data_IF_204926893152
#
_entry.id   IF_204926893152
#
_cell.length_a   1.000
_cell.length_b   1.000
_cell.length_c   1.000
_cell.angle_alpha   90.00
_cell.angle_beta   90.00
_cell.angle_gamma   90.00
#
_symmetry.space_group_name_H-M   'P 1'
#
loop_
_entity.id
_entity.type
_entity.pdbx_description
1 polymer ?
#
# COMPACT_ATOMS: atom_id res chain seq x y z
N UNK A 1 0.93 -7.33 -8.85
CA UNK A 1 1.85 -7.47 -7.87
C UNK A 1 3.08 -7.03 -8.33
N UNK A 2 3.90 -5.97 -7.50
CA UNK A 2 5.21 -5.04 -8.00
C UNK A 2 6.35 -5.97 -6.60
N UNK A 3 7.56 -6.04 -6.87
CA UNK A 3 8.12 -6.88 -5.67
C UNK A 3 7.55 -8.14 -5.46
N UNK A 4 8.69 -8.22 -4.21
CA UNK A 4 9.68 -7.63 -3.66
C UNK A 4 10.81 -7.51 -4.29
N UNK A 5 11.51 -8.67 -5.17
CA UNK A 5 12.49 -8.71 -5.75
C UNK A 5 12.47 -7.81 -7.36
N UNK A 6 13.04 -6.69 -6.85
CA UNK A 6 12.20 -5.26 -7.86
C UNK A 6 13.85 -4.62 -7.66
N UNK A 7 15.28 -5.02 -7.75
CA UNK A 7 16.69 -4.52 -7.08
C UNK A 7 16.55 -3.98 -8.45
N UNK A 8 15.90 -4.38 -9.73
CA UNK A 8 16.36 -3.24 -10.93
C UNK A 8 15.37 -1.96 -11.17
N UNK A 9 14.44 -1.95 -10.13
CA UNK A 9 13.38 -1.25 -10.51
C UNK A 9 12.01 -1.35 -11.29
N UNK A 10 10.98 -0.76 -11.54
CA UNK A 10 9.75 -0.73 -12.45
C UNK A 10 9.45 0.77 -12.55
N UNK A 11 9.52 1.34 -13.44
CA UNK A 11 9.45 2.48 -14.18
C UNK A 11 8.34 2.42 -15.19
N UNK A 12 7.05 3.92 -15.44
CA UNK A 12 6.30 4.08 -16.03
C UNK A 12 5.31 2.91 -16.22
N UNK A 13 4.52 2.15 -15.60
CA UNK A 13 3.73 0.83 -15.35
C UNK A 13 2.63 1.14 -15.79
N UNK A 14 1.77 1.26 -16.64
CA UNK A 14 0.19 1.12 -16.83
C UNK A 14 -0.67 -0.25 -16.37
N UNK A 15 -1.42 -0.28 -16.12
CA UNK A 15 -2.26 -1.70 -15.34
C UNK A 15 -4.00 -0.93 -15.48
N UNK A 16 -4.43 -1.24 -16.43
CA UNK A 16 -5.75 -0.72 -16.25
C UNK A 16 -7.21 -1.79 -16.89
N UNK A 17 -7.95 -1.48 -16.45
CA UNK A 17 -9.29 -2.75 -17.48
C UNK A 17 -8.76 -3.58 -16.34
N UNK A 18 -8.53 -3.95 -15.35
CA UNK A 18 -8.65 -4.94 -14.72
C UNK A 18 -10.25 -5.85 -13.21
N UNK A 19 -10.34 -7.22 -13.38
CA UNK A 19 -11.28 -7.33 -12.26
C UNK A 19 -10.37 -8.29 -11.51
N UNK A 20 -10.34 -7.92 -10.28
CA UNK A 20 -10.27 -8.76 -9.35
C UNK A 20 -11.42 -9.52 -8.34
N UNK A 21 -11.58 -10.90 -8.30
CA UNK A 21 -12.36 -12.11 -7.75
C UNK A 21 -11.95 -12.32 -6.37
N UNK A 22 -11.85 -12.65 -5.18
CA UNK A 22 -11.85 -13.49 -4.22
C UNK A 22 -10.48 -13.50 -4.35
N UNK A 23 -9.72 -12.29 -4.21
CA UNK A 23 -7.91 -12.34 -3.62
C UNK A 23 -7.87 -11.77 -2.29
N UNK A 24 -6.33 -12.55 -2.49
CA UNK A 24 -6.07 -12.17 -0.47
C UNK A 24 -5.60 -11.02 -0.73
N UNK A 25 -4.95 -10.00 -1.84
CA UNK A 25 -4.55 -8.47 -2.34
C UNK A 25 -5.09 -8.29 -3.68
N UNK A 26 -5.58 -7.06 -3.66
CA UNK A 26 -5.96 -6.72 -4.87
C UNK A 26 -4.36 -5.66 -5.40
N UNK A 27 -4.21 -4.26 -5.87
CA UNK A 27 -3.15 -3.93 -6.08
C UNK A 27 -1.99 -4.36 -5.14
N UNK A 28 -0.73 -4.62 -5.27
CA UNK A 28 0.20 -4.45 -4.03
C UNK A 28 1.48 -4.52 -4.87
N UNK A 29 1.99 -3.47 -4.01
CA UNK A 29 3.64 -3.13 -3.89
C UNK A 29 4.20 -3.39 -3.00
N UNK A 30 5.62 -3.97 -2.96
CA UNK A 30 6.03 -4.79 -1.82
C UNK A 30 7.98 -4.39 -1.88
N UNK A 31 8.33 -3.78 -0.87
CA UNK A 31 9.91 -3.68 -1.25
C UNK A 31 10.11 -3.50 0.67
N UNK A 32 11.29 -3.99 0.75
CA UNK A 32 12.36 -3.55 2.04
C UNK A 32 13.75 -3.47 2.26
N UNK A 33 14.08 -2.43 2.94
CA UNK A 33 15.36 -2.81 2.80
C UNK A 33 16.37 -3.70 2.90
N UNK A 34 17.44 -3.44 2.26
CA UNK A 34 18.13 -4.27 1.25
C UNK A 34 18.23 -4.73 0.18
N UNK A 35 16.61 -4.18 -0.55
CA UNK A 35 16.73 -3.88 -2.28
C UNK A 35 17.61 -3.36 -2.71
N UNK A 36 18.39 -2.60 -2.34
CA UNK A 36 19.34 -1.50 -2.79
C UNK A 36 18.72 -0.27 -3.77
N UNK A 37 19.67 0.84 -3.47
CA UNK A 37 19.40 2.35 -3.96
C UNK A 37 18.77 1.75 -5.42
N UNK A 38 18.86 1.15 -6.59
CA UNK A 38 18.72 1.07 -7.67
C UNK A 38 17.03 0.43 -8.16
N UNK A 39 16.48 -0.47 -6.73
CA UNK A 39 15.30 -0.48 -6.37
C UNK A 39 14.39 0.67 -6.00
N UNK A 40 14.08 1.24 -7.29
CA UNK A 40 13.20 2.11 -8.12
C UNK A 40 11.82 2.09 -8.38
N UNK A 41 10.87 2.14 -7.70
CA UNK A 41 9.16 2.23 -8.33
C UNK A 41 8.88 3.46 -8.37
N UNK A 42 8.70 3.80 -9.47
CA UNK A 42 8.16 4.71 -9.69
C UNK A 42 7.11 5.27 -11.15
N UNK A 43 6.10 6.11 -11.15
CA UNK A 43 5.58 5.99 -12.16
C UNK A 43 4.74 5.04 -12.67
N UNK A 44 4.01 4.72 -11.46
CA UNK A 44 3.15 3.89 -11.66
C UNK A 44 1.97 4.07 -11.63
N UNK A 45 0.73 3.40 -12.44
CA UNK A 45 -0.63 4.41 -12.59
C UNK A 45 -1.80 2.74 -13.10
N UNK A 46 -2.48 3.03 -12.35
CA UNK A 46 -3.42 1.92 -12.01
C UNK A 46 -4.74 2.41 -12.54
N UNK A 47 -5.55 2.37 -13.75
CA UNK A 47 -6.51 2.46 -14.00
C UNK A 47 -7.66 1.71 -14.09
N UNK A 48 -9.29 1.82 -14.03
CA UNK A 48 -10.05 1.53 -14.24
C UNK A 48 -10.29 -0.35 -13.63
N UNK A 49 -9.93 0.03 -12.43
CA UNK A 49 -10.08 -1.34 -11.90
C UNK A 49 -11.18 -1.68 -10.80
N UNK A 50 -11.72 -2.83 -10.75
CA UNK A 50 -12.82 -3.48 -10.19
C UNK A 50 -12.51 -4.56 -9.09
N UNK A 51 -12.74 -4.92 -8.21
CA UNK A 51 -12.49 -5.75 -6.92
C UNK A 51 -13.39 -6.36 -6.47
N UNK A 52 -13.35 -7.26 -6.37
CA UNK A 52 -15.01 -7.58 -5.45
C UNK A 52 -13.86 -8.87 -4.41
N UNK A 53 -14.11 -9.00 -3.22
CA UNK A 53 -14.20 -9.58 -2.03
C UNK A 53 -12.68 -9.72 -1.76
N UNK A 54 -12.16 -8.92 -1.71
CA UNK A 54 -10.60 -8.28 -1.73
C UNK A 54 -10.34 -8.56 -0.61
N UNK A 55 -9.39 -8.85 -0.01
CA UNK A 55 -8.87 -8.73 1.62
C UNK A 55 -8.72 -7.51 2.22
N UNK A 56 -7.41 -6.52 1.12
CA UNK A 56 -6.89 -5.56 0.91
C UNK A 56 -6.71 -5.09 -0.24
N UNK A 57 -7.76 -3.90 -1.16
CA UNK A 57 -7.72 -3.89 -2.04
C UNK A 57 -6.55 -2.93 -2.78
N UNK A 58 -5.65 -2.28 -1.58
CA UNK A 58 -4.31 -1.51 -2.10
C UNK A 58 -3.79 -2.05 -1.02
N UNK A 59 -2.51 -2.13 -1.30
CA UNK A 59 -1.22 -2.45 -0.46
C UNK A 59 -0.03 -2.27 -0.66
N UNK A 60 0.60 -0.80 -0.60
CA UNK A 60 2.22 -0.57 -0.30
C UNK A 60 2.71 -0.99 1.24
N UNK A 61 4.10 -2.13 0.59
CA UNK A 61 4.36 -2.29 2.14
C UNK A 61 6.19 -2.10 1.81
N UNK A 62 7.04 -1.53 2.68
CA UNK A 62 8.30 -1.01 2.93
C UNK A 62 8.92 -2.03 3.76
N UNK A 63 8.10 -3.13 4.37
CA UNK A 63 8.83 -3.93 5.01
C UNK A 63 8.80 -5.60 5.26
N UNK A 64 8.86 -5.89 3.74
CA UNK A 64 8.02 -7.41 3.32
C UNK A 64 9.43 -8.45 4.05
N UNK A 65 8.57 -9.50 4.54
CA UNK A 65 9.92 -10.22 5.26
C UNK A 65 9.68 -11.60 4.44
N UNK A 66 9.86 -11.56 2.96
CA UNK A 66 9.50 -13.09 2.48
C UNK A 66 10.94 -13.95 2.00
N UNK A 67 11.70 -13.06 2.59
CA UNK A 67 13.27 -13.54 2.32
C UNK A 67 13.90 -14.08 3.66
N UNK A 68 15.13 -14.74 3.75
CA UNK A 68 15.68 -15.13 4.64
C UNK A 68 15.89 -14.17 5.60
N UNK A 69 16.20 -13.10 5.69
CA UNK A 69 16.51 -12.02 6.40
C UNK A 69 15.41 -11.34 6.81
N UNK A 70 14.38 -11.26 5.80
CA UNK A 70 12.94 -10.35 5.85
C UNK A 70 12.38 -10.00 7.27
N UNK A 71 12.82 -11.31 8.47
CA UNK A 71 12.55 -10.75 9.98
C UNK A 71 13.52 -10.41 10.77
N UNK A 72 14.89 -9.90 10.19
CA UNK A 72 15.65 -9.55 10.81
C UNK A 72 15.18 -7.62 11.27
N UNK A 73 16.08 -7.28 12.40
CA UNK A 73 15.33 -6.22 12.78
C UNK A 73 15.59 -5.01 12.15
N UNK A 74 16.52 -4.94 11.50
CA UNK A 74 16.81 -4.23 10.28
C UNK A 74 15.68 -3.91 9.49
N UNK A 75 15.19 -4.87 8.49
CA UNK A 75 14.31 -4.90 7.60
C UNK A 75 12.97 -4.50 8.35
N UNK A 76 12.85 -4.78 9.56
CA UNK A 76 11.45 -4.42 10.34
C UNK A 76 11.11 -3.64 10.90
N UNK A 77 12.53 -2.95 11.75
CA UNK A 77 12.91 -1.74 12.60
C UNK A 77 11.60 -0.64 11.93
N UNK A 78 10.64 -0.06 12.58
CA UNK A 78 10.02 1.03 12.20
C UNK A 78 10.50 2.26 12.62
N UNK A 79 11.90 2.42 13.12
CA UNK A 79 12.53 3.75 13.45
C UNK A 79 13.33 3.76 12.22
N UNK A 80 13.70 5.04 12.36
CA UNK A 80 14.58 6.05 11.53
C UNK A 80 15.72 5.17 11.32
N UNK A 81 16.53 4.86 10.08
CA UNK A 81 17.80 4.87 9.81
C UNK A 81 18.42 5.74 8.97
N UNK A 82 19.72 5.89 8.74
CA UNK A 82 20.27 6.64 8.07
C UNK A 82 19.87 5.78 6.14
N UNK A 83 19.52 6.85 5.47
CA UNK A 83 19.16 6.54 4.04
C UNK A 83 20.90 5.65 2.88
N UNK A 84 21.11 4.58 2.80
CA UNK A 84 22.26 4.21 2.35
C UNK A 84 22.27 3.50 1.01
N UNK A 85 23.27 2.51 0.51
CA UNK A 85 22.78 1.84 -1.02
C UNK A 85 22.38 0.82 -0.62
N UNK A 86 21.25 0.74 0.35
CA UNK A 86 20.44 -0.45 0.30
C UNK A 86 19.06 -0.33 0.47
N UNK A 87 18.90 1.01 0.45
CA UNK A 87 17.69 1.69 0.77
C UNK A 87 17.16 2.00 -0.79
N UNK A 88 16.11 1.37 -0.41
CA UNK A 88 14.92 1.33 -2.12
C UNK A 88 14.15 2.66 -2.05
N UNK A 89 13.39 2.90 -3.09
CA UNK A 89 12.85 4.27 -3.53
C UNK A 89 11.59 4.14 -4.03
N UNK A 90 10.36 4.31 -3.50
CA UNK A 90 8.95 4.47 -3.99
C UNK A 90 8.66 5.70 -4.29
N UNK A 91 8.67 5.94 -5.77
CA UNK A 91 8.22 7.25 -6.05
C UNK A 91 6.71 7.80 -6.45
N UNK A 92 6.29 7.88 -7.64
CA UNK A 92 4.70 8.34 -7.83
C UNK A 92 3.86 7.21 -8.43
N UNK A 93 2.56 7.03 -7.64
CA UNK A 93 1.73 6.16 -8.17
C UNK A 93 0.03 6.84 -7.71
N UNK A 94 -0.25 6.41 -8.84
CA UNK A 94 -1.87 6.82 -9.50
C UNK A 94 -2.78 5.75 -9.39
N UNK A 95 -3.70 5.86 -8.26
CA UNK A 95 -5.12 4.82 -8.79
C UNK A 95 -6.14 5.30 -8.92
N UNK A 96 -6.64 5.32 -9.99
CA UNK A 96 -7.63 6.46 -10.78
C UNK A 96 -8.82 5.33 -11.18
N UNK A 97 -10.24 5.41 -10.99
CA UNK A 97 -11.16 4.86 -10.93
C UNK A 97 -11.33 3.37 -10.61
N UNK A 98 -11.16 3.43 -9.09
CA UNK A 98 -11.24 2.21 -8.44
C UNK A 98 -12.71 1.81 -7.79
N UNK A 99 -12.50 0.73 -8.12
CA UNK A 99 -14.51 0.48 -7.51
C UNK A 99 -14.04 -1.06 -6.50
N UNK A 100 -13.89 -1.18 -5.21
CA UNK A 100 -13.92 -2.16 -4.54
C UNK A 100 -15.13 -2.17 -3.83
N UNK A 101 -15.21 -3.51 -4.07
CA UNK A 101 -16.57 -3.73 -2.87
C UNK A 101 -16.62 -4.97 -1.78
N UNK A 102 -17.20 -5.54 -1.13
CA UNK A 102 -17.28 -6.98 -0.05
C UNK A 102 -15.34 -7.00 0.02
N UNK A 103 -14.74 -5.53 0.75
CA UNK A 103 -13.57 -5.75 1.50
C UNK A 103 -14.08 -6.17 2.65
N UNK A 104 -12.34 -6.77 3.55
CA UNK A 104 -12.40 -7.26 4.28
C UNK A 104 -11.19 -6.68 6.07
N UNK A 105 -10.33 -6.43 5.26
CA UNK A 105 -9.76 -6.26 6.46
C UNK A 105 -9.27 -4.76 6.51
N UNK A 106 -9.01 -4.26 4.85
CA UNK A 106 -8.60 -2.32 5.06
C UNK A 106 -8.86 -2.24 3.47
N UNK A 107 -9.16 -1.07 3.74
CA UNK A 107 -9.91 -0.89 2.29
C UNK A 107 -8.19 -0.09 1.05
N UNK A 108 -7.32 0.40 2.62
CA UNK A 108 -6.08 0.69 1.38
C UNK A 108 -4.84 0.07 3.17
N UNK A 109 -4.07 -0.28 3.05
CA UNK A 109 -2.93 -0.32 3.97
C UNK A 109 -1.58 0.29 2.87
N UNK A 110 -1.07 1.32 3.51
CA UNK A 110 0.52 2.20 2.69
C UNK A 110 1.12 2.03 4.11
N UNK A 111 2.37 1.66 3.81
CA UNK A 111 3.55 1.40 5.31
C UNK A 111 4.41 2.17 4.30
N UNK A 112 5.33 3.31 4.48
CA UNK A 112 6.91 3.58 3.67
C UNK A 112 7.89 3.71 4.76
N UNK A 113 9.34 3.69 4.68
CA UNK A 113 10.10 3.84 5.50
C UNK A 113 10.19 5.34 5.99
N UNK A 114 10.65 5.00 7.60
CA UNK A 114 10.21 6.67 7.59
C UNK A 114 11.67 7.17 7.31
N UNK A 115 12.88 6.96 7.11
CA UNK A 115 14.05 7.43 6.65
C UNK A 115 13.75 7.44 4.89
N UNK A 116 12.85 7.07 4.19
CA UNK A 116 12.54 6.87 2.54
C UNK A 116 11.24 7.22 2.55
N UNK A 117 10.31 8.58 2.86
CA UNK A 117 8.85 7.68 2.68
C UNK A 117 8.87 7.85 1.33
N UNK A 118 7.48 7.11 1.00
CA UNK A 118 6.47 6.51 -0.27
C UNK A 118 6.62 8.41 -0.91
N UNK A 119 6.65 9.00 -1.89
CA UNK A 119 6.72 10.52 -2.54
C UNK A 119 5.97 10.98 -2.28
N UNK A 120 5.17 10.43 -3.77
CA UNK A 120 3.90 10.19 -4.12
C UNK A 120 2.61 9.36 -4.38
N UNK A 121 1.33 9.85 -3.36
CA UNK A 121 -0.28 8.58 -3.69
C UNK A 121 -1.18 9.25 -3.94
N UNK A 122 -1.64 9.28 -5.26
CA UNK A 122 -2.99 9.69 -5.75
C UNK A 122 -3.95 8.93 -5.32
N UNK A 123 -5.14 8.64 -5.00
CA UNK A 123 -6.03 8.33 -5.58
C UNK A 123 -7.17 9.30 -5.87
N UNK A 124 -7.71 9.02 -7.18
CA UNK A 124 -8.99 9.62 -8.14
C UNK A 124 -9.73 8.55 -8.07
N UNK A 125 -10.76 9.32 -7.67
CA UNK A 125 -12.55 8.58 -8.42
C UNK A 125 -12.00 7.17 -7.93
N UNK A 126 -11.92 6.94 -6.49
CA UNK A 126 -11.96 5.74 -5.37
C UNK A 126 -12.93 5.70 -4.67
N UNK A 127 -13.69 4.22 -4.96
CA UNK A 127 -14.75 3.44 -3.71
C UNK A 127 -14.34 2.40 -2.86
N UNK A 128 -14.24 2.43 -1.93
CA UNK A 128 -14.50 1.25 -1.38
C UNK A 128 -15.44 0.63 -0.18
N UNK A 129 -16.36 -0.53 -0.13
CA UNK A 129 -16.78 -1.12 0.80
C UNK A 129 -16.46 -2.31 1.53
N UNK A 130 -17.01 -2.37 2.45
CA UNK A 130 -16.99 -3.88 3.61
C UNK A 130 -18.10 -4.91 3.16
N UNK A 131 -17.54 -5.85 3.66
CA UNK A 131 -18.27 -7.16 3.36
C UNK A 131 -19.32 -6.76 4.75
N UNK A 132 -20.61 -7.34 4.49
CA UNK A 132 -21.54 -7.48 6.05
C UNK A 132 -20.62 -8.08 6.85
N UNK A 133 -20.56 -9.59 6.43
CA UNK A 133 -19.36 -9.86 7.56
C UNK A 133 -18.15 -10.42 6.79
N UNK A 134 -17.29 -9.00 7.35
CA UNK A 134 -15.64 -9.36 6.85
C UNK A 134 -15.35 -10.10 7.92
N UNK A 135 -14.39 -10.82 6.93
CA UNK A 135 -13.33 -11.67 7.69
C UNK A 135 -11.80 -10.93 8.01
N UNK A 136 -11.54 -11.22 9.09
CA UNK A 136 -10.55 -10.98 10.45
C UNK A 136 -9.35 -11.38 9.13
N UNK A 137 -7.77 -10.38 8.76
CA UNK A 137 -6.83 -10.63 7.77
C UNK A 137 -6.00 -9.58 8.46
N UNK A 138 -4.71 -10.20 8.35
CA UNK A 138 -3.67 -8.76 8.41
C UNK A 138 -3.27 -8.38 7.07
N UNK A 139 -3.33 -7.30 6.55
CA UNK A 139 -3.64 -6.17 5.65
C UNK A 139 -2.54 -6.27 5.19
N UNK A 140 -1.20 -6.55 4.99
CA UNK A 140 -0.20 -6.26 4.94
C UNK A 140 1.02 -7.46 5.44
N UNK A 141 2.02 -8.16 4.49
CA UNK A 141 3.00 -9.11 5.03
C UNK A 141 4.39 -8.51 5.35
N UNK A 142 4.18 -7.98 6.80
CA UNK A 142 4.90 -7.13 7.82
C UNK A 142 5.04 -7.98 9.27
N UNK A 143 5.88 -7.47 9.92
CA UNK A 143 5.69 -7.72 11.60
C UNK A 143 5.34 -6.50 12.11
N UNK A 144 4.44 -7.10 13.46
CA UNK A 144 3.64 -6.17 14.22
C UNK A 144 2.72 -5.35 13.62
N UNK A 145 2.06 -6.44 12.66
CA UNK A 145 0.50 -6.04 12.19
C UNK A 145 -0.55 -6.80 12.54
N UNK A 146 -1.57 -6.43 13.27
CA UNK A 146 -2.27 -7.52 13.64
C UNK A 146 -3.30 -7.59 12.52
N UNK A 147 -4.34 -9.12 12.86
CA UNK A 147 -5.42 -9.09 12.06
C UNK A 147 -6.58 -8.02 12.29
N UNK A 148 -7.14 -7.23 10.99
CA UNK A 148 -7.92 -5.86 11.22
C UNK A 148 -9.04 -6.86 10.43
N UNK A 149 -10.37 -6.00 10.94
CA UNK A 149 -11.76 -5.81 9.76
C UNK A 149 -11.98 -4.30 9.94
N UNK A 150 -12.31 -4.13 8.40
CA UNK A 150 -13.32 -2.94 8.12
C UNK A 150 -12.52 -2.05 8.60
N UNK A 151 -11.07 -1.74 8.51
CA UNK A 151 -10.07 -0.84 8.38
C UNK A 151 -10.23 0.45 7.16
N UNK A 152 -10.22 1.58 6.99
CA UNK A 152 -10.63 2.81 6.63
C UNK A 152 -9.01 2.34 5.63
N UNK A 153 -8.94 3.89 4.74
CA UNK A 153 -7.22 3.85 4.48
C UNK A 153 -5.96 4.39 5.64
N UNK A 154 -5.29 3.19 5.94
CA UNK A 154 -4.40 2.95 6.36
C UNK A 154 -2.84 3.73 5.93
N UNK A 155 -2.21 4.88 6.19
CA UNK A 155 -1.24 5.33 5.71
C UNK A 155 -0.21 6.37 6.41
N UNK A 156 1.15 5.97 6.20
CA UNK A 156 2.06 6.04 7.44
C UNK A 156 3.59 6.15 6.37
N UNK A 157 4.12 7.33 7.05
CA UNK A 157 5.47 7.36 6.00
C UNK A 157 5.80 7.89 4.41
N UNK A 158 4.66 8.90 4.00
CA UNK A 158 4.12 8.96 2.74
C UNK A 158 4.49 10.62 2.74
N UNK A 159 5.36 11.25 1.99
CA UNK A 159 5.45 12.59 1.64
C UNK A 159 4.20 13.59 1.27
N UNK A 160 3.46 12.82 0.05
CA UNK A 160 2.46 13.29 -0.26
C UNK A 160 0.83 12.59 -1.06
N UNK A 161 -0.30 12.52 0.26
CA UNK A 161 -1.07 12.05 0.20
C UNK A 161 -2.02 12.90 -0.70
N UNK A 162 -2.86 12.46 -1.32
CA UNK A 162 -4.12 13.01 -2.26
C UNK A 162 -4.96 12.13 -2.73
N UNK A 163 -6.26 12.68 -1.60
CA UNK A 163 -7.48 11.53 -2.12
C UNK A 163 -8.28 13.04 -2.46
N UNK A 164 -8.60 12.64 -3.84
CA UNK A 164 -9.53 13.29 -5.14
C UNK A 164 -10.73 12.72 -5.40
N UNK A 165 -12.02 13.06 -5.02
CA UNK A 165 -13.39 12.02 -5.15
C UNK A 165 -13.05 10.59 -4.23
N UNK A 166 -12.89 10.45 -3.07
CA UNK A 166 -12.62 9.31 -2.51
C UNK A 166 -13.01 8.65 -1.31
N UNK A 167 -14.20 7.54 -1.56
CA UNK A 167 -15.62 7.49 -0.25
C UNK A 167 -15.01 5.83 0.27
N UNK A 168 -15.19 5.90 1.36
CA UNK A 168 -15.19 4.92 2.25
C UNK A 168 -16.43 4.24 2.83
N UNK A 169 -17.02 3.65 2.60
CA UNK A 169 -18.41 3.04 3.80
C UNK A 169 -18.25 1.69 4.48
N UNK A 170 -18.85 1.57 4.97
CA UNK A 170 -18.70 0.69 6.26
C UNK A 170 -17.36 0.15 7.29
N UNK A 171 -16.80 1.46 7.40
CA UNK A 171 -15.30 1.02 7.47
C UNK A 171 -15.69 1.27 9.76
N UNK A 172 -14.51 0.55 10.37
CA UNK A 172 -14.77 1.21 12.16
C UNK A 172 -14.04 2.25 11.98
N UNK A 173 -14.47 2.90 12.85
CA UNK A 173 -13.41 4.55 12.79
C UNK A 173 -13.20 5.22 12.01
N UNK A 174 -12.19 5.99 11.68
CA UNK A 174 -12.45 6.82 11.10
C UNK A 174 -11.64 6.38 9.36
N UNK A 175 -12.36 7.80 8.49
CA UNK A 175 -12.21 7.08 7.45
C UNK A 175 -10.68 6.78 6.82
N UNK A 176 -9.62 7.76 7.50
CA UNK A 176 -7.97 8.16 7.23
C UNK A 176 -7.35 7.86 8.01
N UNK A 177 -6.52 6.98 8.40
CA UNK A 177 -5.80 6.89 9.76
C UNK A 177 -4.15 7.39 8.86
N UNK A 178 -3.77 8.00 9.44
CA UNK A 178 -2.74 8.66 9.06
C UNK A 178 -1.20 8.80 9.49
N UNK A 179 -0.22 9.12 9.63
CA UNK A 179 1.08 8.96 10.36
C UNK A 179 2.28 9.66 9.45
N UNK A 180 3.07 10.62 9.96
CA UNK A 180 3.96 10.55 8.93
C UNK A 180 3.59 11.27 7.77
N UNK A 181 2.88 11.64 7.43
CA UNK A 181 2.22 12.39 6.04
C UNK A 181 2.70 13.47 6.46
N UNK A 182 3.17 14.11 5.06
CA UNK A 182 4.24 15.35 4.87
C UNK A 182 3.19 16.80 4.60
N UNK A 183 2.66 16.24 3.42
CA UNK A 183 1.83 16.92 2.93
C UNK A 183 0.23 15.88 2.26
N UNK A 184 -1.36 16.27 3.47
CA UNK A 184 -1.92 15.64 3.18
C UNK A 184 -3.53 16.38 2.03
N UNK A 185 -4.17 16.32 0.80
CA UNK A 185 -4.81 16.72 0.21
C UNK A 185 -6.17 16.39 -0.04
N UNK A 186 -7.32 16.47 0.34
CA UNK A 186 -8.45 15.83 0.19
C UNK A 186 -9.39 16.71 -0.36
#
# INVERSE_FOLDING_TARGET
TIGSEMAGGVKNLNVENCLFLHTDRGLRIKTRRGRGKDAVVTGIRFENIIMDHVMTPVVMNSFYFCDADGHSDYVQSKEFHPVDERTPYLGDFLFKNLKATNCHAAASYLYGLPEQKIHHVVFENASFSFAENPTAGVPAMMDGVDKQTNTGIFAKNIETLELKNVTVTGQNGDVVISDGIDRFVQ
#
